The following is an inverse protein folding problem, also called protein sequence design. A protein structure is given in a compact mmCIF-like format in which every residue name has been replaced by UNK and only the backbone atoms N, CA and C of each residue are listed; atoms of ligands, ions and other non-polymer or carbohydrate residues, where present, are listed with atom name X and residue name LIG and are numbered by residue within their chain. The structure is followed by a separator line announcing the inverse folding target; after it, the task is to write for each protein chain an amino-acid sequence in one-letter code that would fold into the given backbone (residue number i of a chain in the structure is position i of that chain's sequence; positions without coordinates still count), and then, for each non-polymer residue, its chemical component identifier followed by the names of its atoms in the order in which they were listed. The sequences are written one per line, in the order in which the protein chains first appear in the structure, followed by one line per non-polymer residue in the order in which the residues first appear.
data_IF_644375479266
#
_entry.id   IF_644375479266
#
_cell.length_a   1.000
_cell.length_b   1.000
_cell.length_c   1.000
_cell.angle_alpha   90.00
_cell.angle_beta   90.00
_cell.angle_gamma   90.00
#
_symmetry.space_group_name_H-M   'P 1'
#
loop_
_entity.id
_entity.type
_entity.pdbx_description
1 polymer ?
#
# COMPACT_ATOMS: atom_id res chain seq x y z
N UNK A 1 6.84 21.56 -5.11
CA UNK A 1 7.01 20.23 -4.00
C UNK A 1 6.37 18.98 -4.34
N UNK A 2 5.01 19.01 -4.62
CA UNK A 2 4.45 17.72 -4.89
C UNK A 2 5.09 16.69 -6.04
N UNK A 3 5.80 17.34 -6.88
CA UNK A 3 6.01 16.82 -8.11
C UNK A 3 7.50 16.20 -7.89
N UNK A 4 8.46 16.39 -7.10
CA UNK A 4 9.45 15.47 -6.48
C UNK A 4 9.33 13.77 -5.86
N UNK A 5 7.78 14.58 -4.73
CA UNK A 5 7.82 13.10 -4.25
C UNK A 5 6.73 12.64 -4.90
N UNK A 6 6.44 12.69 -6.27
CA UNK A 6 5.33 12.03 -7.27
C UNK A 6 6.28 11.05 -8.20
N UNK A 7 7.29 11.95 -8.28
CA UNK A 7 8.42 11.47 -8.87
C UNK A 7 9.03 10.18 -8.72
N UNK A 8 9.83 10.44 -6.87
CA UNK A 8 10.33 9.61 -6.15
C UNK A 8 8.86 8.31 -5.77
N UNK A 9 7.94 8.44 -6.02
CA UNK A 9 7.16 7.43 -5.80
C UNK A 9 6.71 6.59 -7.10
N UNK A 10 6.67 7.05 -7.94
CA UNK A 10 6.44 6.11 -9.61
C UNK A 10 7.94 5.91 -9.53
N UNK A 11 9.12 5.88 -9.44
CA UNK A 11 10.46 5.31 -9.51
C UNK A 11 10.53 4.10 -8.24
N UNK A 12 10.16 4.84 -7.69
CA UNK A 12 9.93 2.88 -6.57
C UNK A 12 9.58 2.11 -6.57
N UNK A 13 8.13 2.46 -7.05
CA UNK A 13 7.28 1.52 -7.54
C UNK A 13 7.38 0.42 -8.84
N UNK A 14 8.45 1.06 -9.87
CA UNK A 14 9.67 0.59 -10.50
C UNK A 14 10.32 -0.24 -10.18
N UNK A 15 11.37 0.07 -8.97
CA UNK A 15 11.87 -0.33 -8.78
C UNK A 15 11.63 -2.11 -8.20
N UNK A 16 10.14 -1.81 -7.12
CA UNK A 16 9.65 -2.22 -6.49
C UNK A 16 9.19 -4.06 -6.84
N UNK A 17 9.09 -3.55 -8.61
CA UNK A 17 8.63 -4.70 -9.58
C UNK A 17 10.40 -5.14 -9.94
N UNK A 18 11.32 -4.75 -10.22
CA UNK A 18 12.90 -5.19 -10.24
C UNK A 18 13.14 -5.50 -9.16
N UNK A 19 12.64 -6.14 -7.97
CA UNK A 19 13.03 -6.70 -6.75
C UNK A 19 13.36 -8.59 -7.28
N UNK A 20 15.01 -9.09 -7.53
CA UNK A 20 15.31 -9.72 -6.98
C UNK A 20 14.84 -11.16 -6.52
N UNK A 21 14.63 -10.24 -5.16
CA UNK A 21 14.11 -11.73 -3.94
C UNK A 21 12.87 -10.89 -3.97
N UNK A 22 11.76 -11.94 -4.04
CA UNK A 22 10.57 -11.85 -2.89
C UNK A 22 10.51 -10.83 -1.73
N UNK A 23 9.92 -9.80 -1.22
CA UNK A 23 10.15 -9.37 0.13
C UNK A 23 9.06 -10.12 0.86
N UNK A 24 9.24 -10.25 2.31
CA UNK A 24 8.46 -11.18 3.10
C UNK A 24 6.85 -10.64 3.03
N UNK A 25 5.45 -11.52 3.59
CA UNK A 25 4.10 -11.22 3.17
C UNK A 25 4.33 -9.60 4.30
N UNK A 26 5.17 -9.74 5.46
CA UNK A 26 4.54 -8.26 6.18
C UNK A 26 4.84 -7.43 5.06
N UNK A 27 6.58 -7.01 4.66
CA UNK A 27 6.63 -5.80 3.78
C UNK A 27 6.07 -5.60 2.82
N UNK A 28 5.00 -7.06 2.01
CA UNK A 28 4.26 -6.91 0.84
C UNK A 28 2.96 -6.10 1.46
N UNK A 29 2.66 -6.53 2.36
CA UNK A 29 1.43 -5.67 3.39
C UNK A 29 1.79 -4.17 3.35
N UNK A 30 2.66 -3.86 3.75
CA UNK A 30 3.02 -2.69 4.34
C UNK A 30 2.92 -1.74 2.65
N UNK A 31 4.13 -2.33 1.79
CA UNK A 31 4.04 -1.57 0.15
C UNK A 31 2.54 -2.12 -0.02
N UNK A 32 1.66 -2.62 -0.21
CA UNK A 32 0.14 -2.59 -0.73
C UNK A 32 -0.21 -1.51 0.04
N UNK A 33 -0.35 -1.21 1.49
CA UNK A 33 -1.11 -0.48 2.14
C UNK A 33 -0.78 0.82 1.81
N UNK A 34 0.68 1.25 1.46
CA UNK A 34 0.78 2.72 1.52
C UNK A 34 0.80 2.67 -0.57
N UNK A 35 0.91 1.76 -1.26
CA UNK A 35 0.36 2.47 -2.36
C UNK A 35 -0.82 2.73 -2.82
N UNK A 36 -2.07 1.87 -1.73
CA UNK A 36 -3.59 2.04 -2.38
C UNK A 36 -3.58 3.35 -1.56
N UNK A 37 -3.32 4.07 -0.49
CA UNK A 37 -3.30 4.66 0.66
C UNK A 37 -2.82 6.31 -0.40
N UNK A 38 -1.39 6.19 -0.97
CA UNK A 38 -1.00 7.18 -2.29
C UNK A 38 -2.09 7.58 -3.11
N UNK A 39 -2.59 6.36 -3.84
CA UNK A 39 -3.66 6.43 -5.23
C UNK A 39 -4.52 6.59 -5.11
N UNK A 40 -5.21 6.04 -3.77
CA UNK A 40 -7.10 5.94 -4.02
C UNK A 40 -7.35 6.67 -2.30
N UNK A 41 -5.97 7.48 -1.92
CA UNK A 41 -6.64 7.73 0.01
C UNK A 41 -7.07 6.73 0.43
N UNK A 42 -8.20 6.99 1.42
CA UNK A 42 -8.65 6.11 2.88
C UNK A 42 -9.18 4.98 2.11
N UNK A 43 -8.90 3.80 3.12
CA UNK A 43 -9.75 2.81 2.95
C UNK A 43 -11.30 2.33 2.91
N UNK A 44 -11.80 2.22 2.02
CA UNK A 44 -13.00 1.80 1.37
C UNK A 44 -13.42 0.72 1.34
N UNK A 45 -14.88 0.16 1.40
CA UNK A 45 -15.53 -1.33 1.22
C UNK A 45 -15.96 -1.89 2.54
N UNK A 46 -16.03 -3.03 2.60
CA UNK A 46 -16.53 -3.71 3.60
C UNK A 46 -15.18 -5.04 3.80
N UNK A 47 -14.44 -5.19 5.23
CA UNK A 47 -13.84 -5.83 5.58
C UNK A 47 -14.28 -7.65 5.05
N UNK A 48 -12.97 -8.12 4.39
CA UNK A 48 -13.41 -9.41 4.29
C UNK A 48 -13.24 -10.08 5.23
N UNK A 49 -14.14 -11.57 4.60
CA UNK A 49 -14.50 -12.72 5.98
C UNK A 49 -13.20 -13.25 6.53
N UNK A 50 -13.45 -13.98 7.50
CA UNK A 50 -12.33 -14.42 8.47
C UNK A 50 -11.53 -15.53 7.34
N UNK A 51 -12.63 -16.42 6.50
CA UNK A 51 -11.67 -17.22 5.44
C UNK A 51 -11.18 -17.07 4.49
N UNK A 52 -10.93 -15.35 3.52
CA UNK A 52 -10.44 -14.60 3.10
C UNK A 52 -8.99 -14.04 3.51
N UNK A 53 -8.37 -14.98 4.26
CA UNK A 53 -6.66 -14.49 5.24
C UNK A 53 -6.10 -13.47 4.19
N UNK A 54 -5.80 -13.59 3.00
CA UNK A 54 -5.01 -12.49 2.38
C UNK A 54 -5.41 -11.49 1.64
N UNK A 55 -7.20 -11.11 1.38
CA UNK A 55 -7.84 -9.92 1.06
C UNK A 55 -8.08 -9.24 2.72
N UNK A 56 -8.11 -10.09 3.46
CA UNK A 56 -8.52 -9.32 4.48
C UNK A 56 -7.08 -8.69 5.38
N UNK A 57 -6.04 -9.29 5.55
CA UNK A 57 -4.81 -9.21 5.39
C UNK A 57 -4.53 -7.36 4.93
N UNK A 58 -4.80 -7.35 3.80
CA UNK A 58 -4.59 -6.39 2.84
C UNK A 58 -5.51 -4.99 2.99
N UNK A 59 -6.84 -5.40 3.57
CA UNK A 59 -7.66 -4.47 3.65
C UNK A 59 -7.17 -4.17 5.26
N UNK A 60 -7.05 -4.50 6.22
CA UNK A 60 -6.56 -4.42 7.82
C UNK A 60 -5.43 -3.41 7.76
N UNK A 61 -4.36 -3.76 6.71
CA UNK A 61 -3.19 -3.42 6.50
C UNK A 61 -3.02 -1.95 5.74
N UNK A 62 -4.27 -1.69 4.93
CA UNK A 62 -5.10 -0.32 4.28
C UNK A 62 -5.55 0.38 5.19
N UNK A 63 -6.64 -0.31 5.71
CA UNK A 63 -7.17 0.97 7.03
C UNK A 63 -6.33 0.66 8.05
N UNK A 64 -5.62 0.74 8.26
CA UNK A 64 -4.78 1.23 9.26
C UNK A 64 -3.78 2.67 9.00
N UNK A 65 -3.94 2.94 7.80
CA UNK A 65 -3.05 4.40 7.37
C UNK A 65 -4.63 5.64 7.24
N UNK A 66 -5.53 4.46 7.10
CA UNK A 66 -6.52 6.01 7.53
C UNK A 66 -6.48 7.16 7.85
N UNK A 67 -6.54 8.21 7.34
CA UNK A 67 -6.04 9.26 7.70
C UNK A 67 -4.84 10.02 7.52
N UNK A 68 -3.85 9.33 6.82
CA UNK A 68 -2.71 9.64 6.04
C UNK A 68 -2.87 10.22 5.17
N UNK A 69 -2.31 11.30 4.98
CA UNK A 69 -2.19 12.23 3.56
C UNK A 69 -1.35 11.90 2.66
N UNK A 70 -1.59 12.23 1.26
CA UNK A 70 -0.60 11.75 0.11
C UNK A 70 0.93 12.14 0.25
N UNK A 71 0.69 13.18 1.26
CA UNK A 71 2.15 14.12 1.83
C UNK A 71 2.69 13.80 2.75
N UNK A 72 2.20 13.03 3.66
CA UNK A 72 2.71 12.78 5.49
C UNK A 72 4.23 12.18 5.15
#
# INVERSE_FOLDING_TARGET
MSSDLEQRFVQAQADAKELKVRPNNNDLLVLYSYYKQATQGDCTGNRPGMMDFANRAKYDAWAKLKGTGREA
#
